data_IF_305495684935
#
_entry.id   IF_305495684935
#
_cell.length_a   1.000
_cell.length_b   1.000
_cell.length_c   1.000
_cell.angle_alpha   90.00
_cell.angle_beta   90.00
_cell.angle_gamma   90.00
#
_symmetry.space_group_name_H-M   'P 1'
#
loop_
_entity.id
_entity.type
_entity.pdbx_description
1 polymer ?
#
# COMPACT_ATOMS: atom_id res chain seq x y z
N UNK A 1 21.11 -16.63 7.45
CA UNK A 1 20.79 -17.19 8.50
C UNK A 1 22.08 -17.48 9.45
N UNK A 2 21.97 -17.37 11.01
CA UNK A 2 22.77 -17.20 11.35
C UNK A 2 22.23 -18.84 12.73
N UNK A 3 23.12 -19.08 13.88
CA UNK A 3 22.80 -20.04 14.41
C UNK A 3 21.36 -19.29 15.19
N UNK A 4 20.86 -18.37 15.49
CA UNK A 4 19.29 -18.08 16.45
C UNK A 4 18.50 -18.68 15.54
N UNK A 5 18.62 -18.29 14.02
CA UNK A 5 17.69 -18.59 13.18
C UNK A 5 16.87 -19.97 12.59
N UNK A 6 18.33 -20.75 13.17
CA UNK A 6 18.24 -22.29 13.00
C UNK A 6 17.42 -23.12 13.71
N UNK A 7 17.36 -22.38 14.98
CA UNK A 7 16.30 -22.50 16.46
C UNK A 7 15.20 -21.88 16.53
N UNK A 8 15.14 -21.01 15.82
CA UNK A 8 13.92 -20.35 15.90
C UNK A 8 12.18 -21.57 15.63
N UNK A 9 11.27 -21.33 16.61
CA UNK A 9 10.29 -22.08 16.22
C UNK A 9 9.39 -21.54 15.91
N UNK A 10 8.84 -22.65 14.58
CA UNK A 10 8.54 -22.20 13.81
C UNK A 10 6.99 -21.39 14.17
N UNK A 11 6.24 -20.34 13.52
CA UNK A 11 5.26 -20.23 14.04
C UNK A 11 3.49 -20.84 13.30
N UNK A 12 3.85 -22.09 13.44
CA UNK A 12 3.30 -23.09 12.78
C UNK A 12 1.73 -23.11 14.22
N UNK A 13 1.57 -22.75 14.72
CA UNK A 13 0.65 -22.11 15.82
C UNK A 13 -0.73 -21.44 15.19
N UNK A 14 0.29 -20.55 14.56
CA UNK A 14 -0.83 -19.26 14.31
C UNK A 14 -1.94 -20.06 12.82
N UNK A 15 -1.51 -21.22 12.23
CA UNK A 15 -2.01 -21.65 11.04
C UNK A 15 -3.11 -22.44 11.86
N UNK A 16 -4.34 -22.60 11.43
CA UNK A 16 -5.38 -23.58 11.65
C UNK A 16 -5.81 -24.43 10.84
N UNK A 17 -5.90 -25.88 10.34
CA UNK A 17 -6.09 -26.81 9.31
C UNK A 17 -7.39 -26.43 9.09
N UNK A 18 -8.20 -26.26 9.97
CA UNK A 18 -9.34 -25.82 9.99
C UNK A 18 -10.09 -24.83 9.68
N UNK A 19 -10.55 -24.17 8.58
CA UNK A 19 -10.74 -22.67 8.49
C UNK A 19 -11.84 -22.45 8.64
N UNK A 20 -12.18 -21.21 10.07
CA UNK A 20 -13.13 -21.05 11.05
C UNK A 20 -13.84 -20.04 9.77
N UNK A 21 -15.66 -20.37 10.11
CA UNK A 21 -16.36 -19.42 9.19
C UNK A 21 -15.92 -18.18 9.55
N UNK A 22 -15.52 -17.24 8.73
CA UNK A 22 -15.82 -15.70 8.38
C UNK A 22 -16.13 -15.46 6.83
N UNK A 23 -16.43 -14.43 7.18
CA UNK A 23 -17.37 -13.28 6.25
C UNK A 23 -16.95 -11.89 5.79
N UNK A 24 -16.12 -12.07 4.83
CA UNK A 24 -15.75 -10.19 4.55
C UNK A 24 -16.82 -9.56 3.15
N UNK A 25 -17.26 -8.31 3.71
CA UNK A 25 -17.68 -7.48 2.53
C UNK A 25 -16.86 -6.18 1.85
N UNK A 26 -16.20 -7.13 0.96
CA UNK A 26 -14.92 -5.48 0.05
C UNK A 26 -16.26 -4.77 0.22
N UNK A 27 -15.59 -3.56 0.50
CA UNK A 27 -16.14 -1.95 0.28
C UNK A 27 -14.74 -1.33 -1.13
N UNK A 28 -15.25 -0.88 -1.75
CA UNK A 28 -14.51 -0.32 -3.05
C UNK A 28 -14.09 0.76 -2.79
N UNK A 29 -12.82 1.41 -2.67
CA UNK A 29 -11.69 2.70 -2.29
C UNK A 29 -12.04 3.63 -2.69
N UNK A 30 -12.07 4.60 -1.92
CA UNK A 30 -13.18 6.30 -2.23
C UNK A 30 -12.41 6.43 -3.91
N UNK A 31 -11.42 6.53 -4.42
CA UNK A 31 -10.35 7.05 -5.63
C UNK A 31 -11.09 6.17 -6.75
N UNK A 32 -11.81 4.94 -6.57
CA UNK A 32 -12.19 4.64 -7.57
C UNK A 32 -13.45 4.88 -8.26
N UNK A 33 -14.01 5.60 -7.34
CA UNK A 33 -15.28 6.68 -7.50
C UNK A 33 -14.70 8.28 -8.57
N UNK A 34 -13.31 8.49 -8.74
CA UNK A 34 -13.05 9.10 -9.20
C UNK A 34 -13.46 9.37 -10.92
N UNK A 35 -14.36 10.56 -11.75
CA UNK A 35 -14.99 10.74 -12.57
C UNK A 35 -14.25 10.09 -13.81
N UNK A 36 -14.63 9.45 -14.82
CA UNK A 36 -14.16 9.04 -15.71
C UNK A 36 -13.24 7.42 -15.55
N UNK A 37 -13.66 6.62 -14.01
CA UNK A 37 -13.48 5.63 -14.09
C UNK A 37 -14.76 4.63 -14.58
N UNK A 38 -14.20 3.61 -15.40
CA UNK A 38 -15.31 2.46 -16.09
C UNK A 38 -15.58 1.05 -15.52
N UNK A 39 -15.41 1.45 -13.83
CA UNK A 39 -15.65 -0.01 -13.06
C UNK A 39 -16.88 -0.05 -12.81
N UNK A 40 -17.03 -1.29 -13.18
CA UNK A 40 -18.49 -1.68 -12.42
C UNK A 40 -18.81 -1.59 -10.87
N UNK A 41 -18.56 -0.58 -10.74
CA UNK A 41 -18.79 -0.33 -8.97
C UNK A 41 -20.25 -0.40 -8.95
N UNK A 42 -20.60 -0.63 -7.22
CA UNK A 42 -21.72 -0.14 -6.61
C UNK A 42 -21.70 1.42 -6.69
N UNK A 43 -23.07 1.80 -6.44
CA UNK A 43 -23.65 3.25 -6.22
C UNK A 43 -22.70 3.95 -4.92
N UNK A 44 -21.86 5.36 -5.47
CA UNK A 44 -21.15 6.04 -4.61
C UNK A 44 -21.99 6.18 -3.17
N UNK A 45 -21.58 5.66 -2.06
CA UNK A 45 -22.21 6.12 -0.54
C UNK A 45 -22.62 7.48 -0.50
N UNK A 46 -23.33 7.60 0.17
CA UNK A 46 -23.83 9.33 0.43
C UNK A 46 -22.43 9.96 1.05
N UNK A 47 -22.25 11.23 0.81
CA UNK A 47 -21.29 11.74 1.80
C UNK A 47 -19.88 11.20 1.17
N UNK A 48 -19.40 10.29 0.55
CA UNK A 48 -18.06 9.83 0.06
C UNK A 48 -17.42 10.97 -0.66
N UNK A 49 -16.23 11.07 0.13
CA UNK A 49 -15.11 12.29 -0.44
C UNK A 49 -14.55 11.47 -1.38
N UNK A 50 -14.85 12.19 -2.50
CA UNK A 50 -13.83 10.76 -3.88
C UNK A 50 -12.45 12.28 -3.76
N UNK A 51 -10.98 11.61 -3.51
CA UNK A 51 -9.95 12.17 -3.64
C UNK A 51 -9.52 11.94 -5.06
N UNK A 52 -8.78 13.10 -5.51
CA UNK A 52 -8.37 13.46 -6.40
C UNK A 52 -7.02 12.92 -7.36
N UNK A 53 -6.60 12.23 -8.29
CA UNK A 53 -5.82 11.27 -8.44
C UNK A 53 -4.44 12.13 -8.63
N UNK A 54 -3.19 12.31 -8.13
CA UNK A 54 -2.12 12.56 -8.23
C UNK A 54 -1.67 13.40 -9.50
N UNK A 55 -2.08 11.88 -10.73
CA UNK A 55 -2.23 12.16 -12.06
C UNK A 55 -2.77 11.09 -12.44
N UNK A 56 -3.39 11.64 -14.26
CA UNK A 56 -3.67 10.92 -14.48
C UNK A 56 -3.24 10.00 -15.56
N UNK A 57 -4.20 9.23 -16.44
CA UNK A 57 -3.90 7.66 -17.54
C UNK A 57 -2.62 7.83 -17.81
N UNK A 58 -2.82 9.37 -18.90
CA UNK A 58 -1.58 9.29 -19.95
C UNK A 58 -0.36 9.81 -19.13
N UNK A 59 0.03 10.31 -18.05
CA UNK A 59 1.43 10.50 -17.28
C UNK A 59 1.63 9.01 -16.65
N UNK A 60 0.76 8.22 -16.48
CA UNK A 60 1.11 7.09 -15.65
C UNK A 60 1.64 5.75 -16.45
N UNK A 61 0.85 5.88 -17.66
CA UNK A 61 1.61 5.22 -18.78
C UNK A 61 2.87 5.90 -19.29
N UNK A 62 2.97 6.86 -18.99
CA UNK A 62 4.63 7.31 -19.76
C UNK A 62 5.60 7.02 -18.94
N UNK A 63 5.23 7.33 -17.59
CA UNK A 63 6.24 7.07 -16.08
C UNK A 63 6.46 5.79 -16.03
N UNK A 64 5.32 4.31 -16.59
CA UNK A 64 5.71 3.13 -16.45
C UNK A 64 6.15 2.62 -17.54
N UNK A 65 6.25 3.05 -18.78
CA UNK A 65 6.26 2.69 -19.78
C UNK A 65 7.94 1.71 -19.87
N UNK A 66 7.72 0.91 -20.33
CA UNK A 66 8.62 -0.20 -20.20
C UNK A 66 8.72 -1.54 -19.16
N UNK A 67 8.13 -1.58 -17.90
CA UNK A 67 7.81 -2.24 -16.59
C UNK A 67 6.98 -3.28 -17.11
N UNK A 68 7.73 -4.60 -16.92
CA UNK A 68 6.74 -5.51 -17.53
C UNK A 68 5.88 -5.80 -16.22
N UNK A 69 4.36 -5.69 -16.70
CA UNK A 69 3.28 -6.35 -15.34
C UNK A 69 2.38 -7.55 -16.38
N UNK A 70 3.31 -8.47 -17.38
CA UNK A 70 2.53 -9.27 -17.51
C UNK A 70 2.38 -10.89 -16.90
N UNK A 71 3.60 -11.13 -16.26
CA UNK A 71 2.88 -11.58 -14.51
C UNK A 71 4.20 -11.21 -13.17
N UNK A 72 3.48 -12.15 -12.18
CA UNK A 72 4.00 -11.65 -11.01
C UNK A 72 5.55 -11.24 -11.38
N UNK A 73 5.90 -10.39 -10.12
CA UNK A 73 7.95 -10.67 -9.78
C UNK A 73 8.68 -10.30 -11.26
N UNK A 74 7.91 -9.45 -12.51
CA UNK A 74 8.45 -9.74 -13.61
C UNK A 74 8.85 -8.06 -13.67
N UNK A 75 8.68 -7.27 -12.78
CA UNK A 75 9.02 -5.82 -12.75
C UNK A 75 10.44 -5.87 -11.52
N UNK A 76 11.01 -4.56 -12.23
CA UNK A 76 11.97 -4.00 -10.84
C UNK A 76 11.48 -3.56 -9.84
N UNK A 77 11.29 -3.77 -8.67
CA UNK A 77 10.66 -3.37 -7.63
C UNK A 77 11.79 -2.14 -7.03
N UNK A 78 12.65 -1.76 -7.34
CA UNK A 78 13.73 -0.88 -6.95
C UNK A 78 13.16 0.17 -7.62
N UNK A 79 13.12 -0.03 -9.17
CA UNK A 79 12.66 1.51 -10.15
C UNK A 79 10.91 1.45 -9.92
N UNK A 80 10.58 0.43 -9.80
CA UNK A 80 8.84 0.77 -9.59
C UNK A 80 8.34 1.52 -8.50
N UNK A 81 9.56 1.31 -7.01
CA UNK A 81 8.64 2.17 -5.75
C UNK A 81 9.33 3.27 -6.45
N UNK A 82 10.53 3.90 -6.69
CA UNK A 82 10.79 5.03 -7.45
C UNK A 82 9.65 5.94 -8.15
N UNK A 83 9.09 5.36 -9.58
CA UNK A 83 8.18 5.60 -10.44
C UNK A 83 7.24 6.18 -9.11
N UNK A 84 6.66 5.28 -8.29
CA UNK A 84 5.44 5.60 -7.29
C UNK A 84 5.70 6.68 -6.54
N UNK A 85 6.66 6.56 -5.92
CA UNK A 85 7.35 7.75 -5.30
C UNK A 85 7.50 9.41 -5.79
N UNK A 86 7.93 9.16 -6.98
CA UNK A 86 7.75 10.47 -7.82
C UNK A 86 6.47 10.67 -7.75
N UNK A 87 5.50 10.01 -8.57
CA UNK A 87 4.12 9.84 -9.03
C UNK A 87 3.50 10.90 -8.01
N UNK A 88 3.64 9.98 -6.47
CA UNK A 88 2.53 10.53 -5.64
C UNK A 88 3.32 11.56 -4.72
N UNK A 89 4.54 11.85 -4.38
CA UNK A 89 5.01 12.75 -3.37
C UNK A 89 5.59 13.85 -4.14
N UNK A 90 5.60 13.51 -5.33
CA UNK A 90 5.79 15.17 -6.28
C UNK A 90 7.72 15.18 -6.14
N UNK A 91 7.73 16.68 -5.70
CA UNK A 91 9.49 16.90 -5.26
C UNK A 91 10.48 16.49 -4.31
N UNK A 92 9.26 15.79 -3.59
CA UNK A 92 10.08 15.15 -2.54
C UNK A 92 11.39 14.56 -3.24
N UNK A 93 12.18 13.98 -2.05
CA UNK A 93 13.37 12.81 -2.37
C UNK A 93 12.89 11.90 -1.74
N UNK A 94 13.21 10.28 -2.47
CA UNK A 94 12.77 8.97 -2.27
C UNK A 94 14.05 9.19 -1.52
N UNK A 95 13.40 8.21 0.30
CA UNK A 95 13.94 7.88 1.11
C UNK A 95 15.41 7.17 1.12
N UNK A 96 16.32 7.74 1.42
CA UNK A 96 17.61 6.63 0.96
C UNK A 96 17.93 5.47 1.86
N UNK A 97 17.84 6.33 3.02
CA UNK A 97 18.01 5.60 4.41
C UNK A 97 16.80 4.89 5.32
N UNK A 98 16.44 4.21 6.08
CA UNK A 98 15.47 4.27 7.11
C UNK A 98 15.60 5.06 7.94
N UNK A 99 14.84 5.47 8.54
CA UNK A 99 15.09 6.65 9.41
C UNK A 99 15.59 6.62 11.08
N UNK A 100 15.76 5.29 11.22
CA UNK A 100 16.50 5.12 12.03
C UNK A 100 15.18 4.10 13.66
N UNK A 101 14.35 5.17 13.23
CA UNK A 101 13.31 4.74 14.56
C UNK A 101 13.15 3.68 15.22
N UNK A 102 13.17 3.57 16.09
CA UNK A 102 12.37 2.01 16.62
C UNK A 102 11.14 2.36 17.17
N UNK A 103 10.28 1.93 16.33
CA UNK A 103 8.88 1.87 16.02
C UNK A 103 8.32 1.01 17.39
N UNK A 104 8.90 0.08 17.72
CA UNK A 104 8.35 -0.80 18.57
C UNK A 104 7.81 -0.41 20.07
N UNK A 105 8.69 0.58 20.33
CA UNK A 105 8.61 1.01 21.65
C UNK A 105 7.40 2.48 21.46
N UNK A 106 7.22 3.42 22.51
CA UNK A 106 6.09 4.34 22.66
C UNK A 106 4.67 4.03 21.22
N UNK A 107 4.34 2.90 21.04
CA UNK A 107 3.43 2.68 20.21
C UNK A 107 2.12 3.52 20.28
N UNK A 108 1.60 3.74 21.50
CA UNK A 108 0.41 4.75 21.89
C UNK A 108 0.58 5.63 21.56
N UNK A 109 1.65 6.34 21.64
CA UNK A 109 1.84 7.86 21.18
C UNK A 109 2.66 8.24 19.90
N UNK A 110 3.05 7.28 19.04
CA UNK A 110 3.11 7.13 17.67
C UNK A 110 1.92 6.87 17.28
N UNK A 111 0.83 6.46 17.59
CA UNK A 111 -0.37 6.03 16.90
C UNK A 111 -1.34 7.88 17.42
N UNK A 112 -1.01 8.32 18.45
CA UNK A 112 -1.65 9.64 18.82
C UNK A 112 -1.26 10.69 17.69
N UNK A 113 0.47 10.94 16.97
CA UNK A 113 0.72 11.96 16.87
C UNK A 113 -0.11 11.30 15.36
N UNK A 114 0.04 10.36 14.74
CA UNK A 114 -0.50 9.84 13.28
C UNK A 114 -1.75 10.57 13.12
N UNK A 115 -2.80 10.26 14.26
CA UNK A 115 -4.48 10.46 14.43
C UNK A 115 -3.92 11.99 14.46
N UNK A 116 -3.33 12.37 14.97
CA UNK A 116 -3.68 13.91 15.06
C UNK A 116 -3.09 14.51 13.56
N UNK A 117 -1.99 14.35 12.78
CA UNK A 117 -1.56 14.46 11.42
C UNK A 117 -2.56 14.65 10.58
N UNK A 118 -3.92 13.64 10.66
CA UNK A 118 -4.38 13.15 9.52
C UNK A 118 -5.72 14.26 9.72
N UNK A 119 -6.02 15.01 10.78
CA UNK A 119 -6.69 16.25 10.52
C UNK A 119 -5.96 17.41 10.08
#
# INVERSE_FOLDING_TARGET
MNLNDALARPMADIFNTTPSPWSFTAVPAAILYYPNTTLPLPDKRAGLIVPKPTHNATYWAQVTKGVDFTAEDRMDFASFNRILWTGLMGNKPYPATPTGKDLRQNREELLRRYRLSLK
#
